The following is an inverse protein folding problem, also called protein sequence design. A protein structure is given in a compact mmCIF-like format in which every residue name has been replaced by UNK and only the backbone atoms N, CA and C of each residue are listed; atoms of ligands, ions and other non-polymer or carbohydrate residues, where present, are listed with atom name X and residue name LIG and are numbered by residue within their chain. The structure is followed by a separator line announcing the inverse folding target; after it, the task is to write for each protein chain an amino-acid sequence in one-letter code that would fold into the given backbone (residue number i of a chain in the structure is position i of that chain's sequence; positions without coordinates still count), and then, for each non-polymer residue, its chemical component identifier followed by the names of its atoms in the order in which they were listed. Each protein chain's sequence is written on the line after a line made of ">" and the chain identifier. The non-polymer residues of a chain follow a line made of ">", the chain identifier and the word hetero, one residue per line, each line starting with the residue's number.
data_IF_566485001657
#
_entry.id   IF_566485001657
#
_cell.length_a   1.000
_cell.length_b   1.000
_cell.length_c   1.000
_cell.angle_alpha   90.00
_cell.angle_beta   90.00
_cell.angle_gamma   90.00
#
_symmetry.space_group_name_H-M   'P 1'
#
loop_
_entity.id
_entity.type
_entity.pdbx_description
1 polymer ?
#
# COMPACT_ATOMS: atom_id res chain seq x y z
N UNK A 1 26.56 -27.74 18.47
CA UNK A 1 27.59 -26.52 18.23
C UNK A 1 27.96 -26.39 16.71
N UNK A 2 28.27 -27.40 16.62
CA UNK A 2 28.87 -27.41 15.08
C UNK A 2 28.50 -27.24 14.15
N UNK A 3 27.34 -27.56 14.11
CA UNK A 3 25.92 -27.01 12.80
C UNK A 3 25.78 -25.41 12.56
N UNK A 4 26.17 -24.66 13.64
CA UNK A 4 25.89 -23.06 13.76
C UNK A 4 27.27 -22.53 13.59
N UNK A 5 28.61 -23.04 13.81
CA UNK A 5 29.35 -22.56 13.33
C UNK A 5 29.54 -22.78 11.90
N UNK A 6 28.92 -23.56 11.05
CA UNK A 6 29.02 -23.86 9.76
C UNK A 6 27.87 -22.92 9.02
N UNK A 7 26.86 -22.49 9.97
CA UNK A 7 26.13 -21.28 9.23
C UNK A 7 26.66 -20.51 8.81
N UNK A 8 27.08 -20.34 10.14
CA UNK A 8 27.32 -18.73 10.56
C UNK A 8 28.85 -18.40 9.06
N UNK A 9 29.98 -19.49 9.24
CA UNK A 9 30.61 -19.24 8.09
C UNK A 9 30.24 -19.08 7.01
N UNK A 10 28.84 -20.07 6.23
CA UNK A 10 28.29 -19.81 4.92
C UNK A 10 27.42 -18.92 4.85
N UNK A 11 27.00 -17.91 5.97
CA UNK A 11 26.63 -16.77 5.42
C UNK A 11 27.44 -16.12 5.48
N UNK A 12 28.91 -15.91 5.61
CA UNK A 12 29.56 -15.04 5.47
C UNK A 12 29.96 -14.81 3.84
N UNK A 13 29.64 -15.90 3.36
CA UNK A 13 30.39 -15.76 1.79
C UNK A 13 28.68 -15.73 0.85
N UNK A 14 27.65 -15.50 1.79
CA UNK A 14 26.51 -15.16 0.79
C UNK A 14 26.33 -13.90 0.43
N UNK A 15 26.13 -13.66 -0.58
CA UNK A 15 25.47 -12.02 -1.35
C UNK A 15 24.70 -11.74 -0.29
N UNK A 16 24.54 -10.16 1.03
CA UNK A 16 23.64 -9.87 1.46
C UNK A 16 22.32 -9.49 0.48
N UNK A 17 21.44 -10.52 1.55
CA UNK A 17 20.20 -9.89 0.79
C UNK A 17 19.48 -8.36 1.52
N UNK A 18 20.43 -7.43 2.19
CA UNK A 18 20.37 -5.98 2.28
C UNK A 18 19.89 -5.29 0.74
N UNK A 19 18.42 -4.96 0.99
CA UNK A 19 18.68 -3.83 -0.36
C UNK A 19 19.26 -2.36 0.27
N UNK A 20 20.17 -1.90 -0.62
CA UNK A 20 21.30 -1.51 -0.44
C UNK A 20 20.79 -0.14 -1.39
N UNK A 21 19.12 0.32 -1.85
CA UNK A 21 18.76 1.23 -1.89
C UNK A 21 18.01 1.97 -0.87
N UNK A 22 18.44 3.26 -0.78
CA UNK A 22 18.52 4.06 -1.95
C UNK A 22 19.87 4.41 -2.01
N UNK A 23 20.71 4.33 -1.45
CA UNK A 23 22.26 4.70 -1.13
C UNK A 23 23.32 3.96 -1.92
N UNK A 24 23.13 3.44 -2.97
CA UNK A 24 23.36 2.58 -4.40
C UNK A 24 23.31 3.60 -5.16
N UNK A 25 22.55 4.72 -5.16
CA UNK A 25 21.81 5.79 -6.02
C UNK A 25 22.47 6.83 -5.50
N UNK A 26 22.94 7.14 -4.63
CA UNK A 26 22.83 8.32 -3.58
C UNK A 26 24.46 8.87 -4.25
N UNK A 27 24.30 10.35 -4.78
CA UNK A 27 25.33 10.75 -5.12
C UNK A 27 26.38 11.52 -3.92
N UNK A 28 27.60 11.67 -4.61
CA UNK A 28 28.86 12.02 -3.53
C UNK A 28 28.49 13.06 -2.89
N UNK A 29 28.02 14.01 -4.18
CA UNK A 29 27.52 15.50 -3.50
C UNK A 29 26.20 15.59 -4.30
N UNK A 30 25.02 15.95 -3.41
CA UNK A 30 23.51 16.23 -3.94
C UNK A 30 23.87 17.68 -4.85
N UNK A 31 24.49 18.47 -3.82
CA UNK A 31 24.67 20.03 -5.08
C UNK A 31 25.25 19.79 -6.52
N UNK A 32 26.28 19.02 -6.43
CA UNK A 32 26.90 18.79 -7.67
C UNK A 32 26.36 17.92 -8.76
N UNK A 33 25.72 16.96 -8.13
CA UNK A 33 24.39 16.59 -9.05
C UNK A 33 23.95 17.03 -9.40
N UNK A 34 22.92 18.13 -8.63
CA UNK A 34 21.75 18.95 -9.19
C UNK A 34 22.43 19.85 -10.05
N UNK A 35 23.42 20.36 -10.14
CA UNK A 35 24.29 21.58 -11.15
C UNK A 35 24.46 20.61 -12.50
N UNK A 36 24.84 19.38 -12.28
CA UNK A 36 25.05 18.71 -13.38
C UNK A 36 23.42 18.31 -14.26
N UNK A 37 22.21 18.13 -13.58
CA UNK A 37 20.89 18.05 -14.24
C UNK A 37 20.59 19.22 -14.63
N UNK A 38 20.50 20.17 -13.89
CA UNK A 38 20.51 21.96 -14.27
C UNK A 38 20.93 21.82 -15.88
N UNK A 39 22.07 21.27 -16.11
CA UNK A 39 22.96 21.60 -17.34
C UNK A 39 22.65 20.24 -18.34
N UNK A 40 21.60 19.38 -18.24
CA UNK A 40 21.00 18.14 -18.76
C UNK A 40 22.41 17.10 -18.87
N UNK A 41 23.13 17.28 -18.30
CA UNK A 41 24.91 16.42 -18.48
C UNK A 41 24.02 14.91 -17.61
N UNK A 42 23.18 15.09 -16.81
CA UNK A 42 22.71 13.68 -15.95
C UNK A 42 21.69 13.93 -16.02
N UNK A 43 20.52 12.74 -16.25
CA UNK A 43 18.86 12.47 -15.82
C UNK A 43 19.12 12.32 -14.70
N UNK A 44 17.92 12.76 -13.94
CA UNK A 44 17.62 12.22 -12.55
C UNK A 44 17.14 10.38 -12.28
N UNK A 45 17.62 9.58 -11.88
CA UNK A 45 17.35 8.05 -11.73
C UNK A 45 15.17 7.93 -12.09
N UNK A 46 15.14 6.84 -12.63
CA UNK A 46 13.61 7.13 -13.26
C UNK A 46 13.42 6.02 -11.10
N UNK A 47 11.86 7.02 -11.26
CA UNK A 47 11.29 6.45 -9.96
C UNK A 47 11.17 4.90 -9.73
N UNK A 48 11.31 4.59 -8.50
CA UNK A 48 11.15 3.31 -8.56
C UNK A 48 9.89 2.38 -8.99
N UNK A 49 10.38 0.99 -9.50
CA UNK A 49 9.40 0.89 -10.15
C UNK A 49 8.42 -0.19 -8.87
N UNK A 50 7.23 0.46 -8.85
CA UNK A 50 6.51 -0.38 -7.70
C UNK A 50 6.04 -1.70 -8.15
N UNK A 51 6.29 -2.49 -7.54
CA UNK A 51 5.67 -4.21 -7.36
C UNK A 51 4.12 -4.49 -7.54
N UNK A 52 3.87 -5.00 -8.49
CA UNK A 52 2.17 -5.13 -8.42
C UNK A 52 1.89 -5.71 -7.02
N UNK A 53 0.71 -5.31 -6.63
CA UNK A 53 -0.07 -5.43 -5.61
C UNK A 53 0.03 -4.93 -4.38
N UNK A 54 1.11 -4.04 -4.41
CA UNK A 54 1.91 -2.48 -3.98
C UNK A 54 0.54 -2.26 -2.87
N UNK A 55 0.62 -2.00 -1.77
CA UNK A 55 -0.20 -1.42 -0.82
C UNK A 55 -0.12 -0.34 0.00
N UNK A 56 -0.43 0.84 -1.27
CA UNK A 56 0.33 2.24 -0.74
C UNK A 56 -1.23 3.03 0.22
N UNK A 57 -1.48 4.50 -0.40
CA UNK A 57 -2.69 5.13 0.11
C UNK A 57 -3.85 4.46 -0.53
N UNK A 58 -4.94 4.68 0.86
CA UNK A 58 -6.22 4.33 0.00
C UNK A 58 -6.87 5.42 -0.30
N UNK A 59 -7.65 4.73 -1.59
CA UNK A 59 -8.46 5.68 -2.57
C UNK A 59 -9.87 5.02 -2.36
N UNK A 60 -10.95 6.55 -1.85
CA UNK A 60 -12.14 6.30 -1.57
C UNK A 60 -13.11 6.72 -2.96
N UNK A 61 -13.83 5.68 -3.23
CA UNK A 61 -15.06 6.20 -4.14
C UNK A 61 -16.62 6.46 -3.40
N UNK A 62 -16.66 7.74 -2.82
CA UNK A 62 -17.94 8.35 -2.20
C UNK A 62 -19.24 8.04 -2.64
N UNK A 63 -19.27 7.93 -3.92
CA UNK A 63 -20.68 8.09 -4.83
C UNK A 63 -21.21 6.58 -4.69
N UNK A 64 -20.39 5.61 -5.11
CA UNK A 64 -20.86 4.57 -5.37
C UNK A 64 -21.09 3.77 -3.80
N UNK A 65 -20.42 4.37 -2.82
CA UNK A 65 -20.41 3.77 -1.21
C UNK A 65 -21.62 3.26 -0.99
N UNK A 66 -21.93 1.93 -0.64
CA UNK A 66 -23.33 1.39 0.00
C UNK A 66 -23.70 1.78 1.32
N UNK A 67 -22.90 2.21 2.38
CA UNK A 67 -23.06 2.19 4.14
C UNK A 67 -22.78 1.38 4.38
N UNK A 68 -22.47 0.32 3.90
CA UNK A 68 -23.06 -1.26 4.53
C UNK A 68 -22.03 -1.18 6.17
N UNK A 69 -21.05 -0.46 6.50
CA UNK A 69 -20.58 -0.51 7.21
C UNK A 69 -19.00 -1.32 7.48
N UNK A 70 -19.21 -2.38 6.47
CA UNK A 70 -18.02 -3.16 6.44
C UNK A 70 -16.88 -3.48 6.89
N UNK A 71 -16.14 -2.50 6.34
CA UNK A 71 -14.94 -1.47 6.19
C UNK A 71 -14.77 -0.93 7.70
N UNK A 72 -15.64 -0.11 8.19
CA UNK A 72 -15.05 -0.15 9.60
C UNK A 72 -15.60 -0.71 10.91
N UNK A 73 -16.31 -1.97 10.59
CA UNK A 73 -15.83 -2.72 11.43
C UNK A 73 -14.87 -3.71 11.39
N UNK A 74 -14.28 -4.33 9.99
CA UNK A 74 -13.38 -5.02 9.95
C UNK A 74 -11.80 -4.07 10.40
N UNK A 75 -11.74 -2.87 10.52
CA UNK A 75 -10.47 -2.46 10.48
C UNK A 75 -10.28 -2.21 11.60
N UNK A 76 -8.47 -2.80 11.88
CA UNK A 76 -8.36 -3.01 13.21
C UNK A 76 -7.67 -2.05 14.23
N UNK A 77 -7.47 -1.24 13.18
CA UNK A 77 -6.67 0.06 13.84
C UNK A 77 -7.39 1.52 14.22
N UNK A 78 -8.77 1.33 13.73
CA UNK A 78 -9.91 2.18 13.95
C UNK A 78 -9.38 3.34 12.49
N UNK A 79 -8.87 3.38 11.57
CA UNK A 79 -8.32 3.85 10.73
C UNK A 79 -9.63 4.86 10.19
N UNK A 80 -11.18 4.14 10.01
CA UNK A 80 -12.01 4.08 9.26
C UNK A 80 -12.87 5.00 10.50
N UNK A 81 -13.75 6.26 10.29
CA UNK A 81 -14.80 6.49 10.59
C UNK A 81 -16.23 6.34 9.92
N UNK A 82 -16.89 6.32 10.76
CA UNK A 82 -18.64 6.40 10.13
C UNK A 82 -19.47 7.64 10.13
N UNK A 83 -20.07 8.13 9.52
CA UNK A 83 -20.72 9.01 9.30
C UNK A 83 -22.12 8.81 9.14
N UNK A 84 -23.03 8.66 10.38
CA UNK A 84 -24.19 8.47 10.02
C UNK A 84 -25.64 9.15 9.34
N UNK A 85 -25.40 10.62 9.47
CA UNK A 85 -25.69 11.44 8.45
C UNK A 85 -26.03 10.97 6.91
N UNK A 86 -24.26 11.14 6.83
CA UNK A 86 -24.49 10.76 5.13
C UNK A 86 -24.16 8.72 4.54
N UNK A 87 -24.15 8.25 5.57
CA UNK A 87 -23.98 7.03 5.66
C UNK A 87 -23.09 6.51 4.91
N UNK A 88 -21.60 7.23 4.94
CA UNK A 88 -20.51 7.19 4.63
C UNK A 88 -19.83 7.10 5.38
N UNK A 89 -18.14 6.83 5.12
CA UNK A 89 -16.98 6.58 5.95
C UNK A 89 -15.95 7.83 5.56
N UNK A 90 -15.30 7.65 6.48
CA UNK A 90 -14.71 9.21 6.07
C UNK A 90 -12.62 8.34 6.82
N UNK A 91 -11.63 7.74 6.19
CA UNK A 91 -10.81 7.01 6.23
C UNK A 91 -9.29 7.99 6.74
N UNK A 92 -8.73 7.86 7.82
CA UNK A 92 -7.38 8.11 8.44
C UNK A 92 -6.09 7.79 8.02
N UNK A 93 -5.64 8.35 7.26
CA UNK A 93 -4.35 7.84 6.48
C UNK A 93 -3.00 7.33 7.73
N UNK A 94 -2.87 8.37 8.42
CA UNK A 94 -2.12 8.59 9.84
C UNK A 94 -2.43 7.63 10.74
N UNK A 95 -3.74 6.76 10.95
CA UNK A 95 -4.56 5.56 11.74
C UNK A 95 -3.81 4.02 11.07
N UNK A 96 -3.97 4.08 9.44
CA UNK A 96 -3.65 3.36 8.82
C UNK A 96 -2.81 2.18 9.13
N UNK A 97 -2.96 0.56 8.77
CA UNK A 97 -1.39 -0.17 9.06
C UNK A 97 -1.53 -0.73 7.17
N UNK A 98 -1.96 -0.08 6.54
CA UNK A 98 -2.46 -0.69 4.99
C UNK A 98 -2.68 -2.34 4.98
N UNK A 99 -3.46 -2.44 5.67
CA UNK A 99 -3.70 -4.32 5.58
C UNK A 99 -4.55 -4.67 4.34
N UNK A 100 -4.89 -3.77 3.87
CA UNK A 100 -6.18 -4.46 2.71
C UNK A 100 -7.39 -4.38 3.28
N UNK A 101 -7.50 -5.36 4.20
CA UNK A 101 -8.82 -5.65 4.53
C UNK A 101 -10.29 -5.15 4.25
N UNK A 102 -10.20 -3.57 4.92
CA UNK A 102 -11.04 -2.74 4.10
C UNK A 102 -11.44 -3.20 2.68
N UNK A 103 -10.52 -3.28 1.97
CA UNK A 103 -10.61 -3.20 0.50
C UNK A 103 -10.99 -5.07 0.09
N UNK A 104 -11.28 -5.88 0.55
CA UNK A 104 -11.11 -7.13 0.44
C UNK A 104 -12.71 -7.18 0.77
N UNK A 105 -13.46 -6.71 1.94
CA UNK A 105 -14.65 -7.07 2.36
C UNK A 105 -15.55 -6.40 1.72
N UNK A 106 -15.02 -4.53 1.31
CA UNK A 106 -16.43 -4.24 0.62
C UNK A 106 -16.80 -4.97 -0.99
N UNK A 107 -18.20 -4.69 -0.42
CA UNK A 107 -18.91 -5.68 -1.35
C UNK A 107 -19.27 -4.85 -2.99
N UNK A 108 -19.11 -3.68 -2.91
CA UNK A 108 -19.51 -2.99 -3.80
C UNK A 108 -17.50 -2.59 -4.13
N UNK A 109 -16.97 -2.80 -4.13
CA UNK A 109 -15.53 -2.22 -4.24
C UNK A 109 -15.15 -0.78 -4.64
N UNK A 110 -15.73 -0.06 -3.32
CA UNK A 110 -15.67 1.27 -3.64
C UNK A 110 -14.17 1.62 -2.75
N UNK A 111 -13.37 0.99 -2.51
CA UNK A 111 -12.20 1.11 -1.60
C UNK A 111 -11.30 0.51 -2.55
N UNK A 112 -9.96 1.14 -2.97
CA UNK A 112 -8.97 0.00 -3.73
C UNK A 112 -7.33 0.48 -2.76
N UNK A 113 -6.53 0.62 -2.78
CA UNK A 113 -4.92 -0.05 -2.59
C UNK A 113 -4.76 1.07 -3.66
N UNK A 114 -4.10 2.26 -3.99
CA UNK A 114 -3.30 2.73 -4.93
C UNK A 114 -1.91 2.57 -4.29
N UNK A 115 -0.88 3.43 -5.37
CA UNK A 115 0.90 2.94 -5.54
C UNK A 115 1.13 4.33 -4.81
N UNK A 116 0.36 5.03 -4.42
CA UNK A 116 1.20 6.30 -3.97
C UNK A 116 1.09 5.78 -2.20
N UNK A 117 3.00 5.95 -2.41
CA UNK A 117 3.50 5.74 -0.75
C UNK A 117 4.32 7.22 -0.16
N UNK A 118 4.39 7.95 -1.17
CA UNK A 118 4.93 9.22 -0.76
C UNK A 118 3.80 10.12 0.10
N UNK A 119 3.67 9.38 1.38
CA UNK A 119 3.20 10.17 2.21
C UNK A 119 3.71 10.79 3.67
N UNK A 120 3.91 12.31 3.55
CA UNK A 120 4.57 12.59 4.56
C UNK A 120 3.55 14.16 4.79
N UNK A 121 3.61 14.57 6.50
CA UNK A 121 3.27 15.83 6.46
C UNK A 121 3.37 15.74 8.15
N UNK A 122 3.34 16.88 8.51
CA UNK A 122 3.42 17.56 10.09
C UNK A 122 2.32 17.25 11.22
N UNK A 123 1.16 17.46 9.94
CA UNK A 123 -0.05 17.29 10.66
C UNK A 123 -0.75 16.32 10.35
N UNK A 124 -1.00 15.41 11.19
CA UNK A 124 -1.44 13.93 11.31
C UNK A 124 -3.23 13.98 10.36
N UNK A 125 -3.66 14.88 10.41
CA UNK A 125 -5.08 15.18 10.26
C UNK A 125 -5.21 16.05 8.74
N UNK A 126 -3.97 16.56 7.84
CA UNK A 126 -4.35 17.22 6.72
C UNK A 126 -4.96 16.72 5.87
N UNK A 127 -5.14 17.27 4.63
CA UNK A 127 -6.23 16.89 3.82
C UNK A 127 -6.17 15.76 3.21
N UNK A 128 -4.45 16.04 2.76
CA UNK A 128 -3.53 14.80 2.22
C UNK A 128 -4.15 13.60 2.60
N UNK A 129 -4.25 13.34 4.15
CA UNK A 129 -4.22 11.95 5.01
C UNK A 129 -5.60 11.79 5.64
N UNK A 130 -6.28 12.83 5.27
CA UNK A 130 -7.97 12.29 5.65
C UNK A 130 -9.21 12.62 4.16
N UNK A 131 -9.20 10.83 3.65
CA UNK A 131 -9.67 10.61 2.55
C UNK A 131 -11.23 10.55 3.15
N UNK A 132 -12.03 11.74 2.12
CA UNK A 132 -13.62 11.49 2.20
C UNK A 132 -14.32 11.20 1.40
N UNK A 133 -13.18 11.37 -0.03
CA UNK A 133 -13.68 11.16 -1.14
C UNK A 133 -12.59 11.39 -1.90
N UNK A 134 -11.91 10.19 -2.93
CA UNK A 134 -11.31 10.48 -4.29
C UNK A 134 -11.21 10.66 -5.58
N UNK A 135 -12.58 10.63 -5.84
CA UNK A 135 -12.88 10.90 -7.11
C UNK A 135 -12.88 9.54 -7.86
N UNK A 136 -12.68 9.14 -9.41
CA UNK A 136 -12.50 8.29 -10.01
C UNK A 136 -11.27 7.69 -9.32
N UNK A 137 -11.44 6.22 -8.82
CA UNK A 137 -10.34 5.44 -8.38
C UNK A 137 -9.57 4.99 -9.62
N UNK A 138 -8.77 5.21 -9.31
CA UNK A 138 -7.26 4.86 -10.14
C UNK A 138 -7.13 3.38 -10.56
N UNK A 139 -7.25 3.39 -11.83
CA UNK A 139 -7.27 1.86 -12.17
C UNK A 139 -8.63 1.26 -12.00
N UNK A 140 -9.67 1.36 -12.32
CA UNK A 140 -11.22 0.36 -11.92
C UNK A 140 -11.30 -0.88 -12.76
N UNK A 141 -9.93 -1.62 -12.61
CA UNK A 141 -9.53 -2.99 -12.67
C UNK A 141 -11.50 -3.72 -12.22
N UNK A 142 -12.05 -3.37 -13.49
CA UNK A 142 -13.10 -4.79 -12.78
C UNK A 142 -12.80 -6.22 -12.57
N UNK A 143 -13.05 -5.91 -11.16
CA UNK A 143 -12.36 -7.83 -10.74
C UNK A 143 -13.98 -8.28 -11.21
N UNK A 144 -13.64 -9.51 -11.99
CA UNK A 144 -14.49 -10.14 -12.27
C UNK A 144 -14.67 -10.46 -10.75
N UNK A 145 -16.18 -10.62 -10.49
CA UNK A 145 -16.66 -11.32 -9.42
C UNK A 145 -15.74 -12.92 -9.86
N UNK A 146 -15.49 -13.13 -8.17
CA UNK A 146 -15.45 -14.80 -8.52
C UNK A 146 -16.71 -15.43 -8.51
N UNK A 147 -16.62 -15.82 -9.77
CA UNK A 147 -17.76 -17.28 -9.70
C UNK A 147 -18.05 -17.92 -8.47
N UNK A 148 -18.92 -18.00 -7.99
CA UNK A 148 -19.50 -18.44 -7.11
C UNK A 148 -19.31 -20.08 -7.52
N UNK A 149 -18.02 -20.36 -7.81
CA UNK A 149 -18.29 -22.03 -7.87
C UNK A 149 -16.67 -22.71 -7.28
N UNK A 150 -16.68 -22.95 -5.82
CA UNK A 150 -15.05 -23.93 -5.91
C UNK A 150 -15.43 -23.39 -4.42
N UNK A 151 -16.36 -23.87 -3.76
CA UNK A 151 -16.57 -24.12 -2.64
C UNK A 151 -16.61 -25.66 -1.96
N UNK A 152 -16.48 -26.39 -2.63
CA UNK A 152 -16.51 -27.85 -2.41
C UNK A 152 -15.27 -28.47 -1.42
N UNK A 153 -15.39 -28.51 0.02
CA UNK A 153 -14.71 -29.21 0.69
C UNK A 153 -14.09 -30.38 0.66
N UNK A 154 -12.97 -30.92 0.21
CA UNK A 154 -12.55 -32.50 0.62
C UNK A 154 -12.50 -32.82 2.08
N UNK A 155 -13.32 -32.86 2.85
CA UNK A 155 -13.04 -33.38 4.11
C UNK A 155 -13.56 -34.75 3.92
N UNK A 156 -13.27 -35.74 3.76
CA UNK A 156 -13.25 -37.49 4.20
C UNK A 156 -12.45 -38.17 3.37
N UNK A 157 -11.74 -38.75 3.86
CA UNK A 157 -11.37 -40.28 3.60
C UNK A 157 -10.31 -40.38 3.92
N UNK A 158 -10.11 -41.21 5.53
CA UNK A 158 -9.50 -42.62 6.37
C UNK A 158 -8.10 -42.00 6.66
#
# INVERSE_FOLDING_TARGET
>A
MWETATTIIKQLFRKPATNIFPAKYAPESTLSFLDRVAKEEVKLHPPVTIPSGFRGKIAYDRENCSGCQQCYKVCPTRAIEWLPEEKKIKVFISRCCFCAQCVDVCPVHTLVMTEEFLLANYDKYADELVIIDSGELPGSVKRKKPDAEAAENPTEQS
#
